data_IF_156157201894
#
_entry.id   IF_156157201894
#
_cell.length_a   1.000
_cell.length_b   1.000
_cell.length_c   1.000
_cell.angle_alpha   90.00
_cell.angle_beta   90.00
_cell.angle_gamma   90.00
#
_symmetry.space_group_name_H-M   'P 1'
#
loop_
_entity.id
_entity.type
_entity.pdbx_description
1 polymer ?
#
# COMPACT_ATOMS: atom_id res chain seq x y z
N UNK A 1 -2.94 22.15 -1.06
CA UNK A 1 -3.05 20.78 -1.26
C UNK A 1 -3.43 20.02 -0.21
N UNK A 2 -4.77 18.98 -0.13
CA UNK A 2 -5.10 18.39 0.63
C UNK A 2 -4.79 17.22 0.67
N UNK A 3 -4.70 16.67 2.06
CA UNK A 3 -4.55 15.11 2.28
C UNK A 3 -4.82 14.09 1.16
N UNK A 4 -6.75 14.45 0.90
CA UNK A 4 -7.31 13.81 0.23
C UNK A 4 -6.62 13.73 -0.91
N UNK A 5 -6.35 15.30 -1.83
CA UNK A 5 -5.96 15.33 -2.91
C UNK A 5 -4.08 14.23 -3.29
N UNK A 6 -3.99 14.21 -2.43
CA UNK A 6 -2.29 13.95 -2.20
C UNK A 6 -2.72 12.13 -2.60
N UNK A 7 -3.18 11.40 -1.63
CA UNK A 7 -3.94 10.47 -1.85
C UNK A 7 -4.49 9.75 -3.06
N UNK A 8 -5.29 10.15 -3.26
CA UNK A 8 -5.94 10.30 -5.10
C UNK A 8 -5.26 10.33 -5.98
N UNK A 9 -4.12 11.28 -5.97
CA UNK A 9 -2.99 11.80 -7.24
C UNK A 9 -2.11 10.09 -6.94
N UNK A 10 -1.74 9.69 -5.52
CA UNK A 10 -0.86 8.60 -5.07
C UNK A 10 -1.32 7.28 -5.70
N UNK A 11 -2.43 7.00 -5.07
CA UNK A 11 -3.93 5.75 -5.41
C UNK A 11 -3.98 5.28 -6.96
N UNK A 12 -4.30 7.26 -7.93
CA UNK A 12 -4.13 6.81 -9.28
C UNK A 12 -2.74 6.53 -10.01
N UNK A 13 -1.44 7.14 -9.43
CA UNK A 13 -0.32 6.40 -9.97
C UNK A 13 0.05 4.73 -9.53
N UNK A 14 -0.08 4.72 -8.32
CA UNK A 14 0.12 3.11 -8.22
C UNK A 14 -0.92 2.28 -8.98
N UNK A 15 -1.86 2.59 -9.47
CA UNK A 15 -2.50 2.06 -10.38
C UNK A 15 -2.45 2.13 -11.53
N UNK A 16 -1.96 2.91 -12.50
CA UNK A 16 -0.98 3.36 -13.31
C UNK A 16 -0.17 2.42 -13.56
N UNK A 17 0.76 2.61 -12.45
CA UNK A 17 2.25 1.76 -12.68
C UNK A 17 2.40 0.20 -12.67
N UNK A 18 0.92 -0.09 -12.32
CA UNK A 18 0.29 -1.27 -12.00
C UNK A 18 0.19 -2.16 -13.64
N UNK A 19 0.16 -1.69 -14.31
CA UNK A 19 0.56 -1.48 -15.86
C UNK A 19 1.68 -1.94 -16.34
N UNK A 20 2.59 -1.45 -15.77
CA UNK A 20 4.39 -1.23 -16.18
C UNK A 20 4.82 -2.74 -15.57
N UNK A 21 5.14 -3.90 -16.78
CA UNK A 21 5.51 -4.69 -16.22
C UNK A 21 6.89 -4.62 -15.46
N UNK A 22 7.14 -3.86 -15.62
CA UNK A 22 8.98 -3.69 -14.57
C UNK A 22 8.33 -3.53 -13.01
N UNK A 23 7.41 -2.14 -12.97
CA UNK A 23 6.84 -2.13 -11.61
C UNK A 23 6.01 -3.51 -11.14
N UNK A 24 5.12 -3.88 -11.98
CA UNK A 24 4.20 -5.26 -11.78
C UNK A 24 5.28 -6.26 -11.10
N UNK A 25 6.37 -6.98 -11.47
CA UNK A 25 7.35 -7.35 -10.90
C UNK A 25 7.89 -7.10 -9.59
N UNK A 26 8.49 -5.61 -9.25
CA UNK A 26 8.61 -5.39 -8.25
C UNK A 26 7.60 -5.27 -7.13
N UNK A 27 6.76 -4.74 -7.72
CA UNK A 27 5.46 -5.01 -6.41
C UNK A 27 5.47 -6.35 -5.42
N UNK A 28 5.31 -7.34 -7.21
CA UNK A 28 5.07 -8.22 -6.44
C UNK A 28 6.38 -9.27 -5.77
N UNK A 29 7.87 -9.00 -5.95
CA UNK A 29 8.48 -9.20 -4.94
C UNK A 29 8.42 -8.54 -3.62
N UNK A 30 8.14 -7.57 -3.54
CA UNK A 30 8.06 -6.94 -2.41
C UNK A 30 6.79 -7.14 -1.38
N UNK A 31 6.08 -8.56 -2.08
CA UNK A 31 4.64 -8.64 -1.47
C UNK A 31 3.15 -8.29 -1.39
N UNK A 32 3.30 -7.50 -2.85
CA UNK A 32 1.92 -7.18 -3.22
C UNK A 32 1.34 -8.62 -4.05
N UNK A 33 0.24 -8.81 -3.26
CA UNK A 33 -0.56 -9.43 -4.20
C UNK A 33 -2.03 -9.30 -4.28
N UNK A 34 -2.28 -9.35 -5.57
CA UNK A 34 -3.15 -8.82 -6.46
C UNK A 34 -4.80 -9.47 -5.79
N UNK A 35 -5.05 -10.35 -4.97
CA UNK A 35 -5.84 -11.24 -4.32
C UNK A 35 -6.38 -10.47 -2.83
N UNK A 36 -5.67 -9.65 -2.67
CA UNK A 36 -5.35 -9.13 -1.19
C UNK A 36 -6.33 -7.99 -0.69
N UNK A 37 -6.73 -7.19 0.16
CA UNK A 37 -6.52 -5.88 0.14
C UNK A 37 -5.52 -5.36 0.37
N UNK A 38 -5.94 -3.96 0.25
CA UNK A 38 -4.61 -2.75 -0.04
C UNK A 38 -5.24 -1.97 1.12
N UNK A 39 -4.26 -1.20 1.88
CA UNK A 39 -4.29 0.53 2.43
C UNK A 39 -3.47 1.09 2.04
N UNK A 40 -3.57 2.11 0.83
CA UNK A 40 -2.54 3.01 0.63
C UNK A 40 -2.56 4.13 1.93
N UNK A 41 -0.66 4.34 2.04
CA UNK A 41 -0.54 5.28 3.00
C UNK A 41 0.49 6.23 2.82
N UNK A 42 0.19 7.23 3.24
CA UNK A 42 1.06 8.37 3.08
C UNK A 42 2.57 8.37 3.61
N UNK A 43 3.83 8.50 3.46
CA UNK A 43 5.06 8.45 4.27
C UNK A 43 5.03 9.38 5.45
N UNK A 44 3.84 10.39 5.68
CA UNK A 44 4.32 11.04 6.81
C UNK A 44 2.62 11.24 7.90
N UNK A 45 2.07 10.47 7.32
CA UNK A 45 0.58 9.69 7.89
C UNK A 45 1.13 9.39 8.93
N UNK A 46 0.29 9.47 10.34
CA UNK A 46 0.48 8.73 11.19
C UNK A 46 0.08 6.92 11.71
N UNK A 47 0.89 6.37 11.44
CA UNK A 47 0.55 4.89 12.19
C UNK A 47 -1.03 4.55 12.45
N UNK A 48 -0.88 5.13 13.56
CA UNK A 48 -2.86 4.57 13.99
C UNK A 48 -3.30 4.92 12.76
N UNK A 49 -3.92 6.10 12.29
CA UNK A 49 -4.89 6.20 10.89
C UNK A 49 -4.73 4.88 9.83
N UNK A 50 -3.37 4.60 10.33
CA UNK A 50 -3.35 3.24 8.79
C UNK A 50 -3.59 2.81 9.27
N UNK A 51 -3.39 1.95 10.38
CA UNK A 51 -4.13 0.63 10.96
C UNK A 51 -5.37 0.44 11.20
N UNK A 52 -6.12 1.91 11.51
CA UNK A 52 -7.53 2.47 11.97
C UNK A 52 -8.37 1.77 10.50
N UNK A 53 -8.01 2.04 9.73
CA UNK A 53 -8.12 1.33 7.99
C UNK A 53 -8.20 0.09 7.70
N UNK A 54 -6.60 0.11 8.33
CA UNK A 54 -6.24 -2.03 7.94
C UNK A 54 -7.26 -2.88 8.66
N UNK A 55 -7.81 -2.00 10.26
CA UNK A 55 -8.80 -2.95 10.77
C UNK A 55 -10.35 -2.63 9.92
N UNK A 56 -10.75 -1.61 9.56
CA UNK A 56 -11.97 -1.48 8.55
C UNK A 56 -12.11 -2.37 7.56
N UNK A 57 -10.51 -2.28 6.90
CA UNK A 57 -10.29 -2.87 5.80
C UNK A 57 -10.41 -4.47 5.69
N UNK A 58 -10.14 -5.28 6.93
CA UNK A 58 -9.40 -6.43 6.83
C UNK A 58 -11.10 -7.26 7.93
N UNK A 59 -12.04 -7.95 6.84
CA UNK A 59 -12.63 -8.77 7.00
C UNK A 59 -11.84 -10.17 8.13
N UNK A 60 -10.66 -9.57 9.12
CA UNK A 60 -9.89 -10.53 9.92
C UNK A 60 -8.70 -11.25 8.31
N UNK A 61 -8.27 -10.67 7.15
CA UNK A 61 -7.57 -11.39 6.04
C UNK A 61 -6.61 -10.28 5.95
N UNK A 62 -5.44 -11.11 5.64
CA UNK A 62 -4.16 -10.52 5.22
C UNK A 62 -3.83 -8.73 4.46
N UNK A 63 -3.76 -7.60 4.92
CA UNK A 63 -3.64 -6.57 3.91
C UNK A 63 -2.37 -5.82 3.31
N UNK A 64 -2.31 -5.82 2.61
CA UNK A 64 -0.90 -5.20 1.76
C UNK A 64 -0.78 -3.41 2.45
N UNK A 65 -0.46 -3.08 3.25
CA UNK A 65 0.15 -1.48 3.20
C UNK A 65 0.94 -1.09 2.12
N UNK A 66 0.36 -0.09 1.30
CA UNK A 66 1.30 0.57 0.27
C UNK A 66 1.64 1.86 1.02
N UNK A 67 2.82 1.90 1.34
CA UNK A 67 3.31 3.28 1.75
C UNK A 67 3.69 4.24 0.54
N UNK A 68 3.07 5.28 0.27
CA UNK A 68 3.77 6.24 -0.74
C UNK A 68 4.80 7.20 -0.41
N UNK A 69 5.75 7.17 -1.24
CA UNK A 69 7.01 7.95 -0.41
C UNK A 69 7.21 8.40 -1.91
N UNK A 70 6.98 9.77 -2.44
CA UNK A 70 7.49 10.88 -2.97
C UNK A 70 9.52 11.17 -3.19
N UNK A 71 9.52 10.72 -4.22
CA UNK A 71 10.98 11.25 -4.36
C UNK A 71 12.27 9.93 -3.82
N UNK A 72 11.19 8.71 -3.53
CA UNK A 72 12.54 7.55 -4.26
C UNK A 72 12.14 6.73 -5.21
N UNK A 73 13.15 6.47 -5.70
CA UNK A 73 13.58 5.69 -6.90
C UNK A 73 12.60 5.07 -7.73
N UNK A 74 11.60 4.20 -6.61
CA UNK A 74 10.27 3.23 -7.24
C UNK A 74 8.87 3.87 -6.51
N UNK A 75 8.68 5.37 -5.51
CA UNK A 75 7.73 5.85 -5.54
C UNK A 75 7.07 5.02 -4.49
N UNK A 76 7.36 3.65 -3.77
CA UNK A 76 6.57 2.78 -3.00
C UNK A 76 6.84 1.89 -2.39
N UNK A 77 6.77 1.79 -1.04
CA UNK A 77 7.10 0.70 -0.11
C UNK A 77 5.81 -0.14 0.16
N UNK A 78 6.01 -1.55 0.16
CA UNK A 78 5.45 -2.06 0.75
C UNK A 78 5.28 -3.33 2.02
N UNK A 79 4.19 -3.34 2.95
CA UNK A 79 4.38 -3.53 3.92
C UNK A 79 2.74 -4.87 4.43
N UNK A 80 3.02 -6.38 4.75
CA UNK A 80 2.24 -6.75 4.97
C UNK A 80 1.82 -6.94 6.15
N UNK A 81 0.37 -6.59 6.81
CA UNK A 81 -0.33 -6.88 8.20
C UNK A 81 -1.22 -7.94 8.11
N UNK A 82 -0.94 -8.78 8.98
CA UNK A 82 -2.08 -9.89 9.44
C UNK A 82 -1.67 -11.19 9.45
N UNK A 83 -0.39 -11.44 8.81
CA UNK A 83 0.54 -12.92 8.76
C UNK A 83 0.80 -13.13 9.77
N UNK A 84 -0.40 -13.28 11.19
CA UNK A 84 0.01 -14.64 12.30
C UNK A 84 1.26 -14.93 11.89
N UNK A 85 2.35 -15.50 12.55
CA UNK A 85 3.63 -15.96 12.21
C UNK A 85 2.73 -17.48 13.01
N UNK A 86 3.00 -18.45 12.01
CA UNK A 86 2.42 -19.77 12.13
C UNK A 86 3.12 -20.71 12.79
N UNK A 87 2.79 -20.83 14.03
CA UNK A 87 2.85 -21.24 15.40
C UNK A 87 3.33 -22.67 15.40
#
# INVERSE_FOLDING_TARGET
MTVSEIAWRAAHDFARRLRDPRFRRFARTAGYRPDRDLVLALEHEPVRHVLDRVEEQSDGGPVTVVVYRPGTERGFSFVEVGDRPAA
#
